data_IF_431910613640
#
_entry.id   IF_431910613640
#
_cell.length_a   1.000
_cell.length_b   1.000
_cell.length_c   1.000
_cell.angle_alpha   90.00
_cell.angle_beta   90.00
_cell.angle_gamma   90.00
#
_symmetry.space_group_name_H-M   'P 1'
#
loop_
_entity.id
_entity.type
_entity.pdbx_description
1 polymer ?
#
# COMPACT_ATOMS: atom_id res chain seq x y z
N UNK A 1 36.59 16.90 -75.73
CA UNK A 1 34.92 17.43 -76.06
C UNK A 1 33.79 16.83 -75.35
N UNK A 2 32.89 17.01 -75.11
CA UNK A 2 32.11 16.89 -73.85
C UNK A 2 32.09 16.75 -72.97
N UNK A 3 31.75 17.36 -72.07
CA UNK A 3 31.30 17.35 -70.60
C UNK A 3 30.37 16.53 -70.26
N UNK A 4 30.37 15.72 -69.12
CA UNK A 4 29.46 14.84 -68.66
C UNK A 4 29.20 15.68 -67.08
N UNK A 5 28.14 16.70 -66.91
CA UNK A 5 27.85 17.08 -65.71
C UNK A 5 26.95 15.76 -64.73
N UNK A 6 27.51 15.03 -63.96
CA UNK A 6 26.70 14.20 -62.83
C UNK A 6 26.49 14.75 -61.94
N UNK A 7 25.16 15.22 -62.00
CA UNK A 7 24.06 15.88 -60.46
C UNK A 7 23.62 14.69 -59.77
N UNK A 8 24.83 15.28 -58.55
CA UNK A 8 24.19 14.00 -57.63
C UNK A 8 23.08 14.80 -56.49
N UNK A 9 22.34 14.21 -57.00
CA UNK A 9 21.22 14.70 -56.16
C UNK A 9 21.30 13.99 -54.82
N UNK A 10 21.77 14.96 -53.44
CA UNK A 10 21.53 14.16 -52.22
C UNK A 10 20.29 14.22 -51.96
N UNK A 11 18.93 13.25 -51.20
CA UNK A 11 18.39 13.04 -50.87
C UNK A 11 18.59 13.35 -49.15
N UNK A 12 17.91 14.28 -48.67
CA UNK A 12 18.35 14.74 -47.02
C UNK A 12 16.74 13.95 -46.59
N UNK A 13 16.73 13.05 -46.50
CA UNK A 13 15.62 12.17 -45.63
C UNK A 13 15.80 12.88 -44.58
N UNK A 14 15.26 13.92 -43.56
CA UNK A 14 14.85 14.40 -42.56
C UNK A 14 13.56 13.31 -41.54
N UNK A 15 14.66 12.56 -40.52
CA UNK A 15 14.22 12.07 -39.78
C UNK A 15 13.49 12.52 -38.76
N UNK A 16 12.09 12.97 -38.64
CA UNK A 16 11.60 13.84 -37.33
C UNK A 16 11.42 12.51 -36.64
N UNK A 17 12.35 12.51 -35.50
CA UNK A 17 11.90 11.44 -34.43
C UNK A 17 10.61 11.83 -33.77
N UNK A 18 9.57 11.51 -33.76
CA UNK A 18 8.00 11.33 -32.78
C UNK A 18 9.04 11.76 -31.39
N UNK A 19 8.86 12.22 -31.20
CA UNK A 19 9.26 12.41 -29.05
C UNK A 19 7.81 12.38 -28.68
N UNK A 20 7.00 10.73 -28.84
CA UNK A 20 6.04 10.54 -28.00
C UNK A 20 6.18 10.80 -26.61
N UNK A 21 5.67 11.94 -25.88
CA UNK A 21 5.83 12.13 -24.59
C UNK A 21 4.58 11.82 -24.22
N UNK A 22 4.53 10.30 -23.35
CA UNK A 22 4.00 9.29 -22.56
C UNK A 22 3.37 10.76 -21.38
N UNK A 23 2.22 10.94 -21.40
CA UNK A 23 1.98 11.59 -20.64
C UNK A 23 1.66 10.21 -19.15
N UNK A 24 2.27 10.84 -18.42
CA UNK A 24 2.51 10.00 -17.20
C UNK A 24 0.76 10.11 -15.82
N UNK A 25 0.51 8.97 -16.03
CA UNK A 25 -0.16 8.93 -15.43
C UNK A 25 -0.60 9.61 -13.90
N UNK A 26 -1.64 10.52 -13.23
CA UNK A 26 -1.53 11.28 -12.29
C UNK A 26 -0.97 10.04 -11.29
N UNK A 27 0.02 10.02 -10.25
CA UNK A 27 0.15 9.08 -8.58
C UNK A 27 -1.36 8.82 -8.15
N UNK A 28 -1.66 7.46 -8.14
CA UNK A 28 -3.03 7.35 -7.84
C UNK A 28 -2.89 7.56 -6.12
N UNK A 29 -3.72 8.53 -5.53
CA UNK A 29 -4.10 9.25 -4.05
C UNK A 29 -3.94 7.71 -3.21
N UNK A 30 -2.99 7.83 -2.35
CA UNK A 30 -3.03 6.58 -1.67
C UNK A 30 -3.82 6.85 -0.71
N UNK A 31 -5.06 6.12 -0.72
CA UNK A 31 -6.37 6.04 0.62
C UNK A 31 -5.37 5.53 1.94
N UNK A 32 -6.00 6.50 2.88
CA UNK A 32 -5.94 6.25 4.07
C UNK A 32 -6.80 5.29 4.60
N UNK A 33 -7.09 3.84 5.24
CA UNK A 33 -7.64 3.21 5.95
C UNK A 33 -8.03 2.94 7.32
N UNK A 34 -8.96 2.31 7.96
CA UNK A 34 -8.78 1.62 9.24
C UNK A 34 -9.80 0.32 9.04
N UNK A 35 -8.45 -0.34 9.55
CA UNK A 35 -8.79 -1.97 9.76
C UNK A 35 -8.35 -1.91 10.79
N UNK A 36 -9.64 -3.42 11.63
CA UNK A 36 -9.57 -4.08 12.30
C UNK A 36 -9.12 -5.44 12.88
N UNK A 37 -7.77 -5.97 13.59
CA UNK A 37 -7.69 -7.35 13.49
C UNK A 37 -6.93 -7.89 14.64
N UNK A 38 -6.44 -9.19 14.14
CA UNK A 38 -5.47 -9.74 15.45
C UNK A 38 -3.57 -9.45 14.31
N UNK A 39 -3.00 -8.93 15.44
CA UNK A 39 -1.58 -8.24 15.24
C UNK A 39 -1.11 -9.95 15.51
N UNK A 40 -0.01 -9.95 14.04
CA UNK A 40 1.14 -11.20 14.33
C UNK A 40 2.14 -10.88 13.92
N UNK A 41 3.30 -11.43 14.68
CA UNK A 41 4.50 -11.42 14.13
C UNK A 41 4.96 -13.11 13.62
N UNK A 42 4.56 -13.78 12.07
CA UNK A 42 5.01 -14.74 11.77
C UNK A 42 6.69 -15.15 12.02
N UNK A 43 7.07 -14.57 11.36
CA UNK A 43 9.10 -14.34 11.64
C UNK A 43 9.09 -13.21 12.17
N UNK A 44 10.35 -13.26 12.75
CA UNK A 44 11.11 -12.12 13.16
C UNK A 44 11.16 -11.11 12.64
N UNK A 45 10.39 -9.75 13.06
CA UNK A 45 10.34 -8.35 12.49
C UNK A 45 9.28 -8.27 11.76
N UNK A 46 8.89 -9.57 10.76
CA UNK A 46 7.80 -9.67 10.13
C UNK A 46 6.51 -9.06 10.36
N UNK A 47 5.59 -8.05 10.32
CA UNK A 47 4.29 -8.20 11.12
C UNK A 47 3.43 -8.14 10.11
N UNK A 48 2.51 -8.81 10.52
CA UNK A 48 0.85 -8.89 10.21
C UNK A 48 -0.04 -8.49 10.83
N UNK A 49 -1.16 -7.88 10.24
CA UNK A 49 -3.00 -7.96 10.52
C UNK A 49 -3.24 -9.17 10.16
N UNK A 50 -4.24 -10.11 10.88
CA UNK A 50 -4.67 -11.42 10.19
C UNK A 50 -6.22 -11.36 10.81
N UNK A 51 -7.19 -12.17 10.52
CA UNK A 51 -8.43 -12.05 10.49
C UNK A 51 -8.83 -10.51 10.55
N UNK A 52 -8.83 -10.04 9.64
CA UNK A 52 -8.98 -8.14 10.18
C UNK A 52 -10.31 -8.16 8.75
N UNK A 53 -11.06 -6.99 9.34
CA UNK A 53 -11.96 -6.33 8.86
C UNK A 53 -11.60 -6.09 7.18
N UNK A 54 -12.47 -5.43 6.77
CA UNK A 54 -12.50 -4.75 5.08
C UNK A 54 -11.82 -3.41 5.44
N UNK A 55 -11.01 -3.05 5.04
CA UNK A 55 -10.71 -1.46 5.01
C UNK A 55 -12.12 -0.35 5.12
N UNK A 56 -11.78 0.46 5.87
CA UNK A 56 -12.40 1.73 5.69
C UNK A 56 -11.85 2.66 5.57
N UNK A 57 -12.56 3.40 4.93
CA UNK A 57 -11.94 5.26 4.82
C UNK A 57 -11.51 6.16 6.05
N UNK A 58 -10.58 6.39 6.15
CA UNK A 58 -10.07 7.04 7.36
C UNK A 58 -9.01 8.02 6.99
N UNK A 59 -8.81 8.95 8.24
CA UNK A 59 -7.91 9.44 8.05
C UNK A 59 -6.42 9.05 9.36
N UNK A 60 -5.24 9.56 9.03
CA UNK A 60 -4.20 9.62 9.40
C UNK A 60 -3.55 9.51 11.01
N UNK A 61 -4.68 9.71 11.90
CA UNK A 61 -4.62 10.38 13.15
C UNK A 61 -5.13 8.91 14.18
N UNK A 62 -4.62 8.70 15.02
CA UNK A 62 -4.93 7.71 16.13
C UNK A 62 -7.04 7.39 16.09
N UNK A 63 -6.98 6.64 16.48
CA UNK A 63 -8.39 6.06 15.88
C UNK A 63 -9.48 6.69 17.35
N UNK A 64 -9.99 7.14 17.43
CA UNK A 64 -11.28 7.70 18.50
C UNK A 64 -12.00 6.82 18.79
N UNK A 65 -12.29 7.17 20.02
CA UNK A 65 -13.04 6.17 20.52
C UNK A 65 -14.40 5.55 19.88
N UNK A 66 -14.71 6.41 19.30
CA UNK A 66 -15.95 6.33 18.39
C UNK A 66 -15.56 4.78 17.09
N UNK A 67 -14.38 5.10 16.76
CA UNK A 67 -13.70 4.24 15.93
C UNK A 67 -13.09 2.84 16.43
N UNK A 68 -13.14 2.49 17.39
CA UNK A 68 -13.14 1.39 18.09
C UNK A 68 -14.15 0.40 17.99
N UNK A 69 -14.14 -0.85 16.99
CA UNK A 69 -15.35 -1.59 16.47
C UNK A 69 -15.49 -2.18 17.96
N UNK A 70 -16.60 -3.12 17.91
CA UNK A 70 -17.62 -3.70 18.97
C UNK A 70 -16.85 -5.30 19.08
N UNK A 71 -16.45 -5.89 19.49
CA UNK A 71 -16.00 -6.96 20.02
C UNK A 71 -16.82 -7.99 20.04
N UNK A 72 -16.63 -9.50 19.29
CA UNK A 72 -15.54 -9.81 18.63
C UNK A 72 -15.02 -9.09 17.33
N UNK A 73 -13.76 -8.65 16.86
CA UNK A 73 -13.49 -8.36 15.89
C UNK A 73 -13.40 -9.44 14.78
N UNK A 74 -14.22 -10.04 14.05
CA UNK A 74 -14.07 -11.58 12.59
C UNK A 74 -13.66 -10.82 11.31
N UNK A 75 -12.77 -10.62 10.64
CA UNK A 75 -12.85 -10.53 9.19
C UNK A 75 -12.08 -11.72 8.48
N UNK A 76 -11.86 -11.29 7.27
CA UNK A 76 -11.46 -12.94 6.61
C UNK A 76 -9.70 -11.90 5.58
N UNK A 77 -9.42 -10.44 6.17
CA UNK A 77 -8.42 -9.96 5.64
C UNK A 77 -6.84 -10.33 6.33
N UNK A 78 -6.70 -9.99 5.33
CA UNK A 78 -4.59 -10.06 5.89
C UNK A 78 -4.43 -8.79 5.45
N UNK A 79 -3.32 -8.33 5.93
CA UNK A 79 -2.21 -7.41 5.66
C UNK A 79 -0.68 -7.18 6.08
N UNK A 80 -0.01 -7.01 5.38
CA UNK A 80 1.35 -7.23 5.74
C UNK A 80 1.98 -5.72 6.00
N UNK A 81 2.55 -5.49 7.55
CA UNK A 81 2.78 -3.96 7.89
C UNK A 81 3.83 -3.72 7.42
N UNK A 82 4.22 -2.11 7.15
CA UNK A 82 5.05 -1.64 6.79
C UNK A 82 5.26 -0.37 7.54
N UNK A 83 6.57 0.54 7.51
CA UNK A 83 6.33 1.58 8.65
C UNK A 83 6.19 1.20 9.92
N UNK A 84 6.50 0.52 10.65
CA UNK A 84 6.63 -0.12 12.12
C UNK A 84 7.64 0.53 12.84
N UNK A 85 8.82 1.04 12.48
CA UNK A 85 9.70 1.08 13.43
C UNK A 85 9.83 2.05 14.80
N UNK A 86 8.57 3.17 14.17
CA UNK A 86 7.94 4.05 15.30
C UNK A 86 7.04 3.63 16.33
N UNK A 87 6.28 2.39 16.28
CA UNK A 87 5.74 1.91 16.75
C UNK A 87 5.95 0.58 17.75
N UNK A 88 5.65 0.51 18.94
CA UNK A 88 5.74 -0.72 19.62
C UNK A 88 4.98 -2.10 19.22
N UNK A 89 5.23 -2.44 18.05
CA UNK A 89 4.60 -3.72 17.68
C UNK A 89 4.50 -5.10 18.61
N UNK A 90 5.90 -5.05 19.27
CA UNK A 90 6.09 -6.26 20.57
C UNK A 90 4.71 -5.90 21.40
N UNK A 91 4.66 -4.94 22.20
CA UNK A 91 3.74 -4.63 22.96
C UNK A 91 1.99 -5.01 22.52
N UNK A 92 1.98 -5.30 21.10
CA UNK A 92 0.69 -5.59 20.81
C UNK A 92 0.62 -6.24 20.25
N UNK A 93 1.55 -7.53 20.66
CA UNK A 93 1.84 -8.81 19.81
C UNK A 93 0.21 -9.95 20.37
N UNK A 94 -0.14 -10.71 19.72
CA UNK A 94 -1.27 -11.42 19.73
C UNK A 94 -2.66 -10.60 20.26
N UNK A 95 -2.54 -9.18 20.05
CA UNK A 95 -3.66 -8.64 20.67
C UNK A 95 -4.31 -8.33 19.56
N UNK A 96 -6.05 -8.46 19.80
CA UNK A 96 -6.66 -7.17 18.90
C UNK A 96 -6.69 -5.88 19.05
N UNK A 97 -6.21 -5.27 17.58
CA UNK A 97 -6.08 -4.09 17.30
C UNK A 97 -6.70 -3.41 16.42
N UNK A 98 -6.58 -2.10 16.63
CA UNK A 98 -7.27 -1.09 15.79
C UNK A 98 -6.36 -0.46 14.98
N UNK A 99 -5.69 -0.64 13.24
CA UNK A 99 -4.36 -0.05 12.42
C UNK A 99 -5.29 0.96 11.65
N UNK A 100 -4.92 2.41 11.61
CA UNK A 100 -4.59 3.11 10.86
C UNK A 100 -3.30 3.05 9.75
N UNK A 101 -3.64 3.55 8.60
CA UNK A 101 -2.71 3.45 7.50
C UNK A 101 -2.50 3.55 5.96
N UNK A 102 -1.64 4.14 5.52
CA UNK A 102 -1.87 3.93 3.65
C UNK A 102 -2.01 2.50 3.17
N UNK A 103 -3.05 1.77 2.10
CA UNK A 103 -3.16 0.86 1.81
C UNK A 103 -2.53 1.08 0.64
N UNK A 104 -1.85 0.14 0.17
CA UNK A 104 -0.66 -0.50 -1.11
C UNK A 104 -1.29 -1.71 -0.98
N UNK A 105 -1.78 -2.09 -2.32
CA UNK A 105 -2.56 -2.54 -3.24
C UNK A 105 -1.31 -3.35 -3.63
N UNK A 106 -0.86 -5.18 -3.32
CA UNK A 106 0.08 -5.77 -3.76
C UNK A 106 -0.74 -7.60 -3.67
N UNK A 107 -0.15 -8.20 -4.15
CA UNK A 107 -0.31 -9.59 -4.30
C UNK A 107 1.69 -10.33 -3.77
N UNK A 108 1.19 -11.09 -3.08
CA UNK A 108 -0.30 -11.98 -2.88
C UNK A 108 -0.93 -11.45 -1.50
N UNK A 109 0.07 -10.61 -1.24
CA UNK A 109 -0.99 -10.05 0.10
C UNK A 109 -0.36 -8.54 -0.13
N UNK A 110 -1.72 -7.60 0.26
CA UNK A 110 -1.84 -5.93 0.34
C UNK A 110 -0.67 -5.76 1.44
N UNK A 111 -0.07 -4.38 1.56
CA UNK A 111 0.47 -3.67 2.59
C UNK A 111 -0.62 -2.78 3.02
N UNK A 112 -0.33 -2.42 4.56
CA UNK A 112 -0.38 -1.35 5.34
C UNK A 112 1.17 -0.37 5.60
N UNK A 113 1.06 0.68 5.23
CA UNK A 113 2.10 1.48 6.22
C UNK A 113 1.13 2.59 6.80
N UNK A 114 1.65 2.08 8.49
CA UNK A 114 0.92 2.62 9.31
C UNK A 114 0.57 3.25 9.60
N UNK A 115 -0.07 4.18 10.34
CA UNK A 115 0.30 5.57 11.08
C UNK A 115 -0.34 5.82 12.22
N UNK A 116 -0.90 4.54 12.79
CA UNK A 116 -1.37 4.41 14.30
C UNK A 116 -1.76 2.90 14.33
N UNK A 117 -1.61 2.33 15.68
CA UNK A 117 -1.77 1.19 16.22
C UNK A 117 -2.60 1.26 17.76
N UNK A 118 -3.80 0.60 17.88
CA UNK A 118 -4.46 0.68 19.51
C UNK A 118 -4.55 -0.40 19.35
N UNK A 119 -4.75 -1.46 20.82
CA UNK A 119 -4.95 -2.01 21.17
C UNK A 119 -6.63 -1.92 21.59
N UNK A 120 -7.43 -3.39 21.07
CA UNK A 120 -8.62 -2.93 21.85
C UNK A 120 -9.54 -4.06 22.36
N UNK A 121 -8.17 -5.16 22.73
CA UNK A 121 -8.43 -6.27 23.50
C UNK A 121 -7.11 -7.03 23.61
N UNK A 122 -6.95 -7.54 24.97
CA UNK A 122 -5.57 -8.24 24.77
C UNK A 122 -5.43 -9.51 24.10
N UNK A 123 -6.37 -10.11 24.18
CA UNK A 123 -6.56 -11.28 22.92
C UNK A 123 -7.06 -11.11 21.78
N UNK A 124 -6.93 -12.58 20.97
CA UNK A 124 -7.08 -12.13 19.53
C UNK A 124 -8.21 -13.21 19.43
N UNK A 125 -9.37 -13.08 18.92
CA UNK A 125 -10.26 -13.81 18.70
C UNK A 125 -10.12 -14.87 17.72
N UNK A 126 -10.44 -16.10 18.29
CA UNK A 126 -9.78 -17.30 17.40
C UNK A 126 -10.80 -17.08 15.93
N UNK A 127 -10.53 -17.65 15.14
CA UNK A 127 -11.15 -17.80 13.47
C UNK A 127 -11.87 -18.97 14.03
N UNK A 128 -13.28 -18.73 13.85
CA UNK A 128 -14.39 -20.02 13.69
C UNK A 128 -13.97 -20.49 11.98
#
# INVERSE_FOLDING_TARGET
>A
MRSVHAVLSILLVAHMAHVVLGAQAPPAKADVVMVAGCLREPTAGEWRVVNATDPKPSNANAPAAADVPALPVVGKNQFQLIGVSIFDLPSHKNHTVVLKGLLIPAKPVSRLNITSVVTVAPTCTAAR
#
